data_IF_185532118862
#
_entry.id   IF_185532118862
#
_cell.length_a   1.000
_cell.length_b   1.000
_cell.length_c   1.000
_cell.angle_alpha   90.00
_cell.angle_beta   90.00
_cell.angle_gamma   90.00
#
_symmetry.space_group_name_H-M   'P 1'
#
loop_
_entity.id
_entity.type
_entity.pdbx_description
1 polymer ?
#
# COMPACT_ATOMS: atom_id res chain seq x y z
N UNK A 1 -10.50 7.80 -4.08
CA UNK A 1 -10.27 7.02 -3.08
C UNK A 1 -8.96 5.96 -3.14
N UNK A 2 -8.26 6.29 -1.80
CA UNK A 2 -6.80 5.99 -1.25
C UNK A 2 -7.01 4.92 -0.60
N UNK A 3 -6.32 3.97 -1.01
CA UNK A 3 -6.27 2.11 -0.65
C UNK A 3 -5.03 2.47 -0.44
N UNK A 4 -4.70 2.08 1.54
CA UNK A 4 -3.36 2.00 1.86
C UNK A 4 -3.66 0.29 2.18
N UNK A 5 -3.40 -1.05 1.28
CA UNK A 5 -3.27 -1.81 1.73
C UNK A 5 -2.11 -2.86 2.78
N UNK A 6 -2.32 -2.74 3.84
CA UNK A 6 -1.43 -3.69 4.93
C UNK A 6 -1.76 -4.64 5.11
N UNK A 7 -2.36 -5.57 4.32
CA UNK A 7 -2.17 -7.13 4.06
C UNK A 7 -1.20 -8.25 3.51
N UNK A 8 -0.81 -8.93 4.68
CA UNK A 8 0.54 -9.76 4.89
C UNK A 8 0.13 -11.41 4.21
N UNK A 9 -1.33 -12.02 3.75
CA UNK A 9 -1.54 -12.76 3.47
C UNK A 9 -3.68 -12.60 3.24
N UNK A 10 -3.75 -13.08 2.11
CA UNK A 10 -5.25 -13.13 1.50
C UNK A 10 -5.21 -14.81 1.58
N UNK A 11 -6.12 -15.02 3.02
CA UNK A 11 -6.20 -16.39 3.99
C UNK A 11 -6.80 -17.34 3.00
N UNK A 12 -7.88 -16.38 2.16
CA UNK A 12 -9.04 -17.49 1.08
C UNK A 12 -8.30 -18.06 0.20
N UNK A 13 -7.10 -17.01 -1.06
CA UNK A 13 -6.72 -17.67 -1.93
C UNK A 13 -4.94 -18.19 -1.50
N UNK A 14 -4.58 -18.37 -0.58
CA UNK A 14 -3.56 -19.11 0.14
C UNK A 14 -2.26 -17.93 -1.09
N UNK A 15 -2.71 -17.15 -1.51
CA UNK A 15 -1.72 -16.02 -2.24
C UNK A 15 -0.76 -15.34 -1.09
N UNK A 16 0.36 -14.83 -1.12
CA UNK A 16 0.96 -14.09 -0.22
C UNK A 16 1.80 -13.22 -1.16
N UNK A 17 3.16 -12.23 -0.34
CA UNK A 17 3.90 -11.49 -0.73
C UNK A 17 5.16 -12.04 -0.98
N UNK A 18 6.57 -11.91 -1.70
CA UNK A 18 6.31 -11.62 -2.74
C UNK A 18 5.39 -12.09 -4.11
N UNK A 19 4.88 -12.81 -4.05
CA UNK A 19 4.50 -13.51 -5.21
C UNK A 19 3.23 -12.98 -6.26
N UNK A 20 3.68 -12.34 -7.53
CA UNK A 20 2.96 -11.66 -8.48
C UNK A 20 1.20 -11.65 -8.12
N UNK A 21 0.64 -13.12 -7.95
CA UNK A 21 -0.38 -13.29 -8.32
C UNK A 21 -1.53 -12.59 -7.10
N UNK A 22 -0.60 -11.83 -5.78
CA UNK A 22 -1.24 -11.62 -4.67
C UNK A 22 -1.31 -10.37 -5.10
N UNK A 23 -0.62 -9.71 -5.78
CA UNK A 23 -1.18 -8.18 -6.53
C UNK A 23 -2.23 -8.29 -7.56
N UNK A 24 -1.84 -8.79 -8.22
CA UNK A 24 -3.05 -9.01 -9.37
C UNK A 24 -4.32 -9.20 -9.12
N UNK A 25 -4.38 -10.33 -7.81
CA UNK A 25 -5.50 -10.65 -7.10
C UNK A 25 -5.92 -9.36 -6.34
N UNK A 26 -5.53 -8.50 -5.79
CA UNK A 26 -5.10 -7.35 -4.68
C UNK A 26 -5.93 -6.17 -5.86
N UNK A 27 -5.28 -6.11 -7.54
CA UNK A 27 -5.82 -5.25 -8.09
C UNK A 27 -6.85 -5.24 -8.58
N UNK A 28 -7.38 -6.72 -9.28
CA UNK A 28 -8.45 -7.78 -10.00
C UNK A 28 -9.90 -7.01 -8.52
N UNK A 29 -9.22 -7.06 -7.15
CA UNK A 29 -10.41 -6.78 -6.33
C UNK A 29 -10.78 -5.65 -6.09
N UNK A 30 -9.74 -4.76 -5.61
CA UNK A 30 -9.97 -3.48 -5.68
C UNK A 30 -10.76 -2.58 -6.65
N UNK A 31 -10.57 -2.89 -8.04
CA UNK A 31 -10.98 -2.59 -9.54
C UNK A 31 -10.55 -1.38 -9.88
N UNK A 32 -9.37 -0.81 -9.27
CA UNK A 32 -8.66 0.16 -9.65
C UNK A 32 -7.36 0.42 -10.52
N UNK A 33 -6.96 1.44 -11.20
CA UNK A 33 -5.75 1.33 -11.85
C UNK A 33 -4.69 1.29 -10.80
N UNK A 34 -3.83 -0.01 -10.79
CA UNK A 34 -2.83 0.08 -10.87
C UNK A 34 -1.63 1.47 -9.85
N UNK A 35 -1.89 2.27 -11.05
CA UNK A 35 -0.53 3.76 -10.87
C UNK A 35 -1.59 4.16 -9.88
N UNK A 36 -2.99 3.98 -9.11
CA UNK A 36 -3.72 4.86 -8.33
C UNK A 36 -3.52 3.91 -7.14
N UNK A 37 -2.96 3.07 -6.99
CA UNK A 37 -2.65 2.39 -5.81
C UNK A 37 -1.19 2.54 -4.79
N UNK A 38 -1.30 3.16 -3.78
CA UNK A 38 0.00 2.74 -3.29
C UNK A 38 -0.18 1.70 -2.00
N UNK A 39 1.18 0.82 -2.53
CA UNK A 39 1.70 -0.04 -1.38
C UNK A 39 2.77 0.21 -0.96
N UNK A 40 2.71 -0.10 0.69
CA UNK A 40 3.50 0.01 1.81
C UNK A 40 3.66 -1.15 2.53
N UNK A 41 5.00 -0.90 2.83
CA UNK A 41 5.29 -2.64 3.41
C UNK A 41 6.89 -2.19 3.93
N UNK A 42 7.44 -3.00 5.02
CA UNK A 42 8.96 -2.91 5.38
C UNK A 42 9.87 -3.74 4.77
N UNK A 43 9.15 -4.29 3.78
CA UNK A 43 10.28 -5.22 3.18
C UNK A 43 10.51 -4.87 1.90
N UNK A 44 11.40 -4.74 1.46
CA UNK A 44 12.15 -3.78 0.22
C UNK A 44 11.19 -4.89 -0.60
N UNK A 45 11.62 -6.26 -0.21
CA UNK A 45 11.22 -7.41 -1.77
C UNK A 45 9.77 -7.58 -1.92
N UNK A 46 8.83 -6.95 -1.38
CA UNK A 46 7.43 -6.89 -1.34
C UNK A 46 7.29 -5.76 -2.08
N UNK A 47 7.66 -4.61 -1.82
CA UNK A 47 7.61 -3.38 -2.62
C UNK A 47 7.84 -3.38 -3.90
N UNK A 48 8.96 -3.99 -4.34
CA UNK A 48 9.82 -4.08 -5.90
C UNK A 48 8.60 -5.04 -6.05
N UNK A 49 8.16 -5.76 -5.82
CA UNK A 49 7.10 -6.62 -6.55
C UNK A 49 5.58 -6.16 -6.54
N UNK A 50 5.21 -5.46 -5.96
CA UNK A 50 4.16 -4.10 -6.07
C UNK A 50 4.35 -3.26 -7.51
N UNK A 51 5.09 -2.71 -6.88
CA UNK A 51 5.76 -1.36 -8.33
C UNK A 51 6.12 -2.84 -9.55
N UNK A 52 6.41 -3.51 -9.91
CA UNK A 52 6.49 -5.01 -10.89
C UNK A 52 4.85 -5.09 -11.50
N UNK A 53 4.09 -4.95 -10.32
CA UNK A 53 2.62 -5.08 -10.51
C UNK A 53 2.08 -3.71 -11.02
N UNK A 54 2.24 -2.47 -11.53
CA UNK A 54 2.55 -1.49 -11.14
C UNK A 54 1.71 -0.12 -10.48
N UNK A 55 1.82 -0.86 -9.36
CA UNK A 55 1.37 0.18 -7.82
C UNK A 55 2.70 0.80 -7.79
N UNK A 56 2.31 2.13 -7.06
CA UNK A 56 3.09 3.03 -6.09
C UNK A 56 3.67 2.03 -5.27
N UNK A 57 4.72 1.81 -5.14
CA UNK A 57 5.57 1.13 -3.91
C UNK A 57 6.28 2.03 -2.97
N UNK A 58 6.45 2.26 -1.22
CA UNK A 58 6.88 2.71 -0.74
C UNK A 58 7.33 2.07 0.48
N UNK A 59 8.59 1.97 0.73
CA UNK A 59 9.30 1.38 1.68
C UNK A 59 8.86 1.78 3.07
N UNK A 60 8.06 1.19 3.91
CA UNK A 60 8.30 1.66 5.62
C UNK A 60 9.42 1.75 6.49
N UNK A 61 9.79 2.88 6.34
CA UNK A 61 11.06 2.97 7.75
C UNK A 61 10.16 3.29 9.05
N UNK A 62 9.55 4.34 8.91
CA UNK A 62 9.10 4.52 10.26
C UNK A 62 7.68 5.35 10.14
N UNK A 63 6.78 5.95 10.59
CA UNK A 63 5.77 7.13 10.85
C UNK A 63 5.95 8.44 9.70
N UNK A 64 6.86 8.65 10.36
CA UNK A 64 7.65 10.57 9.86
C UNK A 64 7.59 10.42 8.60
N UNK A 65 8.43 9.69 8.39
CA UNK A 65 9.21 9.10 6.74
C UNK A 65 7.85 9.32 5.69
N UNK A 66 7.11 8.05 6.40
CA UNK A 66 5.91 7.75 5.63
C UNK A 66 5.06 9.16 5.34
N UNK A 67 4.64 9.68 6.26
CA UNK A 67 4.12 10.95 6.24
C UNK A 67 4.90 12.10 5.45
N UNK A 68 6.32 12.17 5.58
CA UNK A 68 6.76 13.11 4.19
C UNK A 68 6.56 12.23 2.79
N UNK A 69 6.74 11.36 2.38
CA UNK A 69 6.62 10.49 1.51
C UNK A 69 4.95 10.78 0.84
N UNK A 70 4.02 10.85 1.68
CA UNK A 70 2.73 10.75 1.21
C UNK A 70 2.06 12.33 0.74
N UNK A 71 2.85 13.16 1.54
CA UNK A 71 2.67 14.62 1.33
C UNK A 71 3.35 14.99 -0.01
N UNK A 72 4.37 14.59 -0.13
CA UNK A 72 5.23 14.63 -1.36
C UNK A 72 4.05 14.32 -2.60
N UNK A 73 3.65 13.49 -2.43
CA UNK A 73 2.55 12.33 -3.08
C UNK A 73 1.23 13.99 -2.98
N UNK A 74 1.34 14.38 -2.57
CA UNK A 74 -0.38 15.35 -2.31
C UNK A 74 -1.45 15.08 -1.56
N UNK A 75 -0.88 13.64 -0.49
CA UNK A 75 -1.54 13.58 0.11
C UNK A 75 -1.37 14.28 1.61
N UNK A 76 -2.04 15.20 1.84
CA UNK A 76 -1.77 15.91 3.45
C UNK A 76 -3.03 14.95 4.31
N UNK A 77 -2.04 14.71 5.22
CA UNK A 77 -2.59 14.28 6.55
C UNK A 77 -3.19 15.24 7.78
N UNK A 78 -4.03 15.96 7.47
CA UNK A 78 -4.03 17.09 8.39
C UNK A 78 -5.41 16.05 9.77
N UNK A 79 -4.95 15.70 10.67
CA UNK A 79 -4.99 14.67 11.46
C UNK A 79 -6.45 15.83 12.27
N UNK A 80 -7.73 15.80 11.94
CA UNK A 80 -8.74 16.16 12.54
C UNK A 80 -8.37 14.81 13.86
N UNK A 81 -8.25 15.43 15.52
CA UNK A 81 -7.94 14.68 16.53
C UNK A 81 -9.81 14.55 16.39
N UNK A 82 -10.51 13.18 16.08
CA UNK A 82 -11.74 12.99 16.38
C UNK A 82 -11.02 12.67 18.04
N UNK A 83 -11.85 13.74 19.14
CA UNK A 83 -12.54 13.45 20.69
C UNK A 83 -11.76 12.53 21.11
N UNK A 84 -10.88 12.30 21.76
CA UNK A 84 -11.03 11.67 23.01
C UNK A 84 -12.46 12.28 24.19
N UNK A 85 -13.27 11.26 23.74
CA UNK A 85 -14.23 10.94 24.83
C UNK A 85 -14.21 10.26 25.53
#
# INVERSE_FOLDING_TARGET
MLLLFFCSSLYHTRKRKPEPDFYAEVLQHLDVAPASCFFVDDRMKNVEAATDAGMVGIHFKNAELLRQDLSLLGLDFSFNEMEKK
#
